data_IF_345962474220
#
_entry.id   IF_345962474220
#
_cell.length_a   1.000
_cell.length_b   1.000
_cell.length_c   1.000
_cell.angle_alpha   90.00
_cell.angle_beta   90.00
_cell.angle_gamma   90.00
#
_symmetry.space_group_name_H-M   'P 1'
#
loop_
_entity.id
_entity.type
_entity.pdbx_description
1 polymer ?
#
# COMPACT_ATOMS: atom_id res chain seq x y z
N UNK A 1 -12.70 -0.93 -16.09
CA UNK A 1 -12.72 -1.14 -14.84
C UNK A 1 -12.48 -0.49 -14.14
N UNK A 2 -12.75 -0.16 -12.54
CA UNK A 2 -12.61 1.27 -12.00
C UNK A 2 -12.39 0.29 -10.67
N UNK A 3 -11.73 0.81 -9.61
CA UNK A 3 -11.67 0.43 -8.22
C UNK A 3 -11.63 1.59 -7.09
N UNK A 4 -12.81 1.59 -6.38
CA UNK A 4 -12.92 3.13 -5.71
C UNK A 4 -12.61 2.05 -4.11
N UNK A 5 -11.70 2.80 -3.52
CA UNK A 5 -10.94 2.60 -2.02
C UNK A 5 -11.91 3.74 -1.25
N UNK A 6 -13.03 3.59 -0.57
CA UNK A 6 -13.75 4.86 0.28
C UNK A 6 -13.03 5.27 1.54
N UNK A 7 -11.96 4.72 1.96
CA UNK A 7 -11.05 4.94 3.32
C UNK A 7 -9.39 4.85 2.74
N UNK A 8 -8.23 5.36 1.91
CA UNK A 8 -7.47 4.44 1.34
C UNK A 8 -6.65 4.95 2.42
N UNK A 9 -6.59 5.81 3.14
CA UNK A 9 -5.15 6.14 4.21
C UNK A 9 -6.29 6.26 5.82
N UNK A 10 -5.21 5.69 6.50
CA UNK A 10 -6.12 5.92 7.93
C UNK A 10 -7.06 5.16 8.28
N UNK A 11 -7.22 3.95 7.98
CA UNK A 11 -8.60 3.06 8.22
C UNK A 11 -8.73 2.58 9.48
N UNK A 12 -9.90 2.74 9.75
CA UNK A 12 -10.27 2.73 11.69
C UNK A 12 -9.68 1.10 11.84
N UNK A 13 -9.35 0.75 13.12
CA UNK A 13 -8.99 -0.50 13.38
C UNK A 13 -10.14 -1.07 13.99
N UNK A 14 -11.31 -1.22 14.02
CA UNK A 14 -12.80 -1.32 14.65
C UNK A 14 -13.68 -1.44 13.07
N UNK A 15 -13.41 -0.57 12.15
CA UNK A 15 -13.83 -0.84 11.11
C UNK A 15 -14.05 -1.60 9.68
N UNK A 16 -14.63 -2.42 9.59
CA UNK A 16 -13.87 -3.36 7.77
C UNK A 16 -13.95 -1.77 6.64
N UNK A 17 -12.81 -2.10 5.78
CA UNK A 17 -12.44 -0.96 5.02
C UNK A 17 -13.97 -1.73 3.98
N UNK A 18 -13.62 -0.84 2.77
CA UNK A 18 -15.21 -1.53 1.77
C UNK A 18 -14.52 -0.55 0.64
N UNK A 19 -14.23 -1.58 -0.64
CA UNK A 19 -13.87 -1.26 -1.39
C UNK A 19 -14.97 -1.47 -2.58
N UNK A 20 -15.18 -0.55 -3.66
CA UNK A 20 -16.48 -0.89 -4.57
C UNK A 20 -15.45 -1.31 -5.73
N UNK A 21 -15.45 -2.25 -6.67
CA UNK A 21 -14.92 -2.76 -7.59
C UNK A 21 -16.09 -2.90 -8.79
N UNK A 22 -15.90 -2.07 -9.86
CA UNK A 22 -16.47 -1.83 -11.08
C UNK A 22 -16.39 -2.40 -12.44
N UNK A 23 -16.27 -3.60 -12.93
CA UNK A 23 -15.83 -4.35 -14.36
C UNK A 23 -17.01 -4.32 -15.41
N UNK A 24 -17.35 -3.34 -15.45
CA UNK A 24 -18.73 -3.09 -16.48
C UNK A 24 -20.05 -4.00 -16.40
N UNK A 25 -20.19 -4.53 -15.75
CA UNK A 25 -21.00 -5.80 -15.38
C UNK A 25 -22.14 -4.98 -14.16
N UNK A 26 -21.53 -4.48 -13.08
CA UNK A 26 -21.72 -3.29 -12.47
C UNK A 26 -21.28 -3.35 -11.53
N UNK A 27 -21.12 -2.24 -10.31
CA UNK A 27 -20.37 -2.13 -8.68
C UNK A 27 -20.67 -3.35 -7.77
N UNK A 28 -19.68 -3.73 -7.66
CA UNK A 28 -19.35 -4.38 -6.45
C UNK A 28 -19.04 -4.33 -4.75
N UNK A 29 -19.86 -4.27 -3.77
CA UNK A 29 -18.76 -3.82 -2.58
C UNK A 29 -17.99 -4.95 -2.55
N UNK A 30 -16.80 -4.96 -1.43
CA UNK A 30 -15.92 -5.75 -1.01
C UNK A 30 -15.61 -5.32 0.38
N UNK A 31 -15.99 -6.18 1.82
CA UNK A 31 -15.45 -5.63 2.57
C UNK A 31 -14.25 -6.55 3.28
N UNK A 32 -12.97 -5.62 4.09
CA UNK A 32 -11.83 -6.32 4.80
C UNK A 32 -11.43 -5.56 5.69
N UNK A 33 -10.53 -6.67 6.68
CA UNK A 33 -10.49 -6.12 8.06
C UNK A 33 -11.88 -6.44 8.76
N UNK A 34 -12.01 -5.92 9.83
CA UNK A 34 -11.36 -4.77 9.95
C UNK A 34 -9.93 -4.64 10.92
N UNK A 35 -8.75 -4.70 10.35
CA UNK A 35 -7.70 -4.61 11.15
C UNK A 35 -6.82 -3.36 11.27
N UNK A 36 -5.80 -3.54 12.31
CA UNK A 36 -5.20 -2.22 12.43
C UNK A 36 -4.00 -2.91 12.20
N UNK A 37 -3.91 -1.85 10.99
CA UNK A 37 -2.31 -2.17 10.61
C UNK A 37 -0.50 -1.46 11.15
N UNK A 38 -1.44 -0.14 11.47
CA UNK A 38 -0.06 -0.05 12.54
C UNK A 38 0.27 -1.10 13.83
N UNK A 39 -1.02 -1.47 14.54
CA UNK A 39 -0.58 -2.57 15.43
C UNK A 39 0.44 -3.89 14.74
N UNK A 40 -0.54 -4.09 13.36
CA UNK A 40 -0.32 -5.54 12.91
C UNK A 40 1.50 -5.51 12.33
N UNK A 41 1.97 -3.52 11.57
CA UNK A 41 3.34 -3.48 11.35
C UNK A 41 4.12 -3.65 12.19
N UNK A 42 3.83 -2.92 13.77
CA UNK A 42 4.51 -3.07 14.79
C UNK A 42 4.72 -4.32 15.50
N UNK A 43 3.96 -5.33 15.64
CA UNK A 43 4.06 -6.77 15.70
C UNK A 43 4.99 -7.46 14.89
N UNK A 44 4.65 -7.65 13.91
CA UNK A 44 5.98 -7.59 12.34
C UNK A 44 7.10 -7.72 12.60
N UNK A 45 7.26 -6.10 12.95
CA UNK A 45 9.05 -5.66 13.33
C UNK A 45 9.21 -6.22 14.52
N UNK A 46 8.71 -5.73 15.56
CA UNK A 46 8.77 -6.50 17.15
C UNK A 46 8.98 -8.00 16.95
N UNK A 47 8.20 -9.05 16.57
CA UNK A 47 8.72 -10.11 15.76
C UNK A 47 9.79 -10.46 15.25
N UNK A 48 10.16 -9.94 14.27
CA UNK A 48 11.31 -9.98 13.15
C UNK A 48 12.70 -9.77 14.38
N UNK A 49 12.69 -8.82 15.35
CA UNK A 49 13.72 -8.37 16.38
C UNK A 49 13.59 -9.30 17.48
N UNK A 50 12.61 -10.17 17.78
CA UNK A 50 13.04 -11.16 19.00
C UNK A 50 13.40 -12.25 18.64
N UNK A 51 13.21 -12.70 17.23
CA UNK A 51 12.92 -14.21 16.56
C UNK A 51 14.84 -14.38 15.92
N UNK A 52 15.42 -12.55 16.04
CA UNK A 52 16.86 -12.85 14.88
C UNK A 52 16.32 -12.83 13.38
N UNK A 53 15.15 -12.57 12.98
CA UNK A 53 14.90 -12.07 11.18
C UNK A 53 15.40 -11.25 10.79
N UNK A 54 14.84 -11.22 9.60
CA UNK A 54 14.95 -9.72 8.37
C UNK A 54 13.84 -8.95 8.66
N UNK A 55 13.85 -7.68 8.85
CA UNK A 55 13.16 -6.22 8.61
C UNK A 55 11.96 -7.36 7.58
N UNK A 56 10.26 -7.11 8.21
CA UNK A 56 9.31 -7.23 7.30
C UNK A 56 9.18 -6.55 6.17
N UNK A 57 9.97 -5.44 6.08
CA UNK A 57 10.39 -4.18 5.09
C UNK A 57 11.32 -3.70 5.19
N UNK A 58 12.43 -4.63 4.06
CA UNK A 58 13.49 -3.92 4.25
C UNK A 58 14.03 -3.00 3.76
N UNK A 59 15.02 -2.08 4.32
CA UNK A 59 15.17 -0.33 3.89
C UNK A 59 15.27 -0.28 2.13
N UNK A 60 15.85 -1.99 1.86
CA UNK A 60 16.34 -1.28 -0.06
C UNK A 60 14.54 -1.52 -0.76
N UNK A 61 13.34 -1.84 0.45
CA UNK A 61 12.21 -1.72 -0.28
C UNK A 61 11.68 0.14 -0.60
N UNK A 62 12.16 0.88 0.34
CA UNK A 62 12.16 2.38 0.36
C UNK A 62 12.93 2.78 -0.78
N UNK A 63 14.62 2.59 -0.92
CA UNK A 63 15.33 2.94 -1.93
C UNK A 63 14.36 2.74 -3.46
N UNK A 64 13.55 1.34 -3.34
CA UNK A 64 12.93 1.42 -4.99
C UNK A 64 11.92 1.58 -4.68
N UNK A 65 11.05 2.33 -3.88
CA UNK A 65 10.28 3.13 -3.56
C UNK A 65 10.63 4.79 -4.31
N UNK A 66 11.68 5.42 -3.55
CA UNK A 66 12.24 6.51 -4.01
C UNK A 66 12.65 6.54 -5.10
N UNK A 67 13.25 5.52 -5.68
CA UNK A 67 13.67 4.99 -7.31
C UNK A 67 12.68 5.96 -8.37
N UNK A 68 11.44 5.00 -8.05
CA UNK A 68 10.13 5.67 -8.52
C UNK A 68 9.40 6.84 -8.35
N UNK A 69 9.57 7.63 -7.40
CA UNK A 69 9.41 9.22 -7.25
C UNK A 69 10.37 9.49 -7.90
N UNK A 70 11.62 9.50 -8.03
CA UNK A 70 12.86 10.22 -8.85
C UNK A 70 12.16 10.28 -10.37
N UNK A 71 12.01 8.94 -11.35
CA UNK A 71 11.66 8.70 -12.32
C UNK A 71 10.36 9.11 -12.82
N UNK A 72 8.97 9.42 -11.68
CA UNK A 72 7.87 10.39 -11.48
C UNK A 72 8.27 12.08 -12.46
N UNK A 73 9.26 12.11 -11.73
CA UNK A 73 9.91 14.11 -11.55
C UNK A 73 10.52 13.97 -13.01
N UNK A 74 11.33 13.09 -13.31
CA UNK A 74 12.20 13.11 -14.89
C UNK A 74 11.19 12.93 -15.65
N UNK A 75 10.13 12.09 -15.62
CA UNK A 75 8.90 12.02 -16.31
C UNK A 75 8.05 13.33 -16.92
N UNK A 76 7.54 14.04 -15.41
CA UNK A 76 7.03 15.53 -15.80
C UNK A 76 8.02 16.68 -16.45
N UNK A 77 9.32 16.30 -16.06
CA UNK A 77 10.35 17.05 -16.78
C UNK A 77 10.10 16.67 -18.47
N UNK A 78 10.14 15.54 -19.19
CA UNK A 78 10.53 15.05 -20.23
C UNK A 78 9.42 14.74 -21.04
N UNK A 79 8.35 14.83 -20.29
CA UNK A 79 7.04 14.91 -21.27
C UNK A 79 6.89 13.43 -21.68
N UNK A 80 7.94 12.09 -21.21
CA UNK A 80 8.00 11.19 -21.29
C UNK A 80 8.31 9.97 -20.78
N UNK A 81 7.90 8.66 -21.14
CA UNK A 81 8.37 7.45 -20.24
C UNK A 81 10.15 7.56 -19.94
N UNK A 82 9.83 7.21 -18.79
CA UNK A 82 11.40 7.35 -17.97
C UNK A 82 11.76 6.27 -16.96
N UNK A 83 12.91 5.24 -17.16
CA UNK A 83 13.58 3.94 -17.02
C UNK A 83 13.50 4.62 -15.57
N UNK A 84 12.97 3.52 -14.39
CA UNK A 84 13.43 3.28 -13.04
C UNK A 84 14.84 3.01 -12.58
#
# INVERSE_FOLDING_TARGET
GNLTVILPFNAYPDVPLKLIVDNGIGPREIKCGPDDHYALMLEAFARALREGGSAPIPPSDAIANMKVIDAMFRSEKSGGWEAI
#
